data_IF_796078919404
#
_entry.id   IF_796078919404
#
_cell.length_a   1.000
_cell.length_b   1.000
_cell.length_c   1.000
_cell.angle_alpha   90.00
_cell.angle_beta   90.00
_cell.angle_gamma   90.00
#
_symmetry.space_group_name_H-M   'P 1'
#
loop_
_entity.id
_entity.type
_entity.pdbx_description
1 polymer ?
#
# COMPACT_ATOMS: atom_id res chain seq x y z
N UNK A 1 27.51 19.81 12.54
CA UNK A 1 26.61 19.62 11.23
C UNK A 1 26.45 20.37 10.37
N UNK A 2 27.14 20.22 8.77
CA UNK A 2 27.02 21.06 7.74
C UNK A 2 25.44 21.08 7.35
N UNK A 3 25.05 21.68 7.49
CA UNK A 3 23.32 22.15 7.03
C UNK A 3 23.38 22.01 5.69
N UNK A 4 22.89 20.90 4.80
CA UNK A 4 22.70 20.99 3.25
C UNK A 4 20.86 20.54 3.19
N UNK A 5 20.52 21.21 2.23
CA UNK A 5 19.05 20.73 1.66
C UNK A 5 18.89 19.65 1.25
N UNK A 6 18.24 19.11 1.45
CA UNK A 6 17.45 17.71 0.61
C UNK A 6 16.09 17.52 0.02
N UNK A 7 16.18 16.64 -0.68
CA UNK A 7 14.55 17.16 -1.66
C UNK A 7 13.35 15.91 -0.87
N UNK A 8 14.37 14.66 0.07
CA UNK A 8 13.42 13.87 0.33
C UNK A 8 12.03 14.07 0.27
N UNK A 9 12.00 15.07 1.30
CA UNK A 9 10.36 15.85 1.82
C UNK A 9 9.76 16.04 0.96
N UNK A 10 10.09 17.10 -0.30
CA UNK A 10 9.42 17.58 -1.28
C UNK A 10 9.16 16.66 -2.59
N UNK A 11 9.93 15.39 -2.60
CA UNK A 11 9.62 14.45 -3.55
C UNK A 11 8.25 13.57 -2.59
N UNK A 12 8.31 13.36 -1.20
CA UNK A 12 7.03 12.26 -0.42
C UNK A 12 5.78 13.64 -0.61
N UNK A 13 6.03 14.75 -0.34
CA UNK A 13 5.09 15.96 -1.03
C UNK A 13 4.37 15.62 -2.33
N UNK A 14 4.96 15.03 -3.25
CA UNK A 14 4.49 14.56 -4.34
C UNK A 14 3.46 13.59 -4.26
N UNK A 15 3.43 12.70 -3.42
CA UNK A 15 2.22 11.64 -3.04
C UNK A 15 0.48 11.93 -3.59
N UNK A 16 0.53 12.92 -2.76
CA UNK A 16 -1.00 13.73 -3.11
C UNK A 16 -1.31 14.07 -3.98
N UNK A 17 -0.03 14.10 -5.07
CA UNK A 17 -0.07 14.81 -6.57
C UNK A 17 -1.13 13.58 -7.61
N UNK A 18 -0.42 11.99 -6.99
CA UNK A 18 -0.43 11.08 -7.66
C UNK A 18 -1.94 10.10 -7.58
N UNK A 19 -2.67 10.57 -8.13
CA UNK A 19 -4.00 9.86 -8.60
C UNK A 19 -4.06 8.56 -8.80
N UNK A 20 -4.17 7.75 -8.27
CA UNK A 20 -4.78 5.79 -8.27
C UNK A 20 -6.08 5.61 -8.81
N UNK A 21 -5.99 4.73 -10.00
CA UNK A 21 -6.97 4.38 -10.85
C UNK A 21 -7.07 5.68 -12.21
N UNK A 22 -6.11 6.36 -12.13
CA UNK A 22 -6.13 7.51 -13.09
C UNK A 22 -6.87 7.01 -14.73
N UNK A 23 -6.98 5.93 -15.13
CA UNK A 23 -7.57 5.42 -16.11
C UNK A 23 -8.74 5.29 -16.38
N UNK A 24 -9.12 5.26 -14.84
CA UNK A 24 -10.98 4.67 -14.60
C UNK A 24 -11.62 5.89 -14.05
N UNK A 25 -12.92 5.61 -14.59
CA UNK A 25 -13.92 6.82 -13.43
C UNK A 25 -13.77 6.71 -12.49
N UNK A 26 -13.05 7.23 -11.27
CA UNK A 26 -14.17 7.53 -10.03
C UNK A 26 -15.09 8.23 -9.58
N UNK A 27 -16.15 7.59 -8.73
CA UNK A 27 -17.17 8.57 -7.97
C UNK A 27 -16.34 9.42 -6.69
N UNK A 28 -14.94 8.44 -6.19
CA UNK A 28 -14.49 9.07 -5.22
C UNK A 28 -12.65 9.16 -5.32
N UNK A 29 -11.99 10.48 -5.80
CA UNK A 29 -11.19 9.53 -5.89
C UNK A 29 -9.95 9.89 -4.82
N UNK A 30 -8.78 9.31 -5.01
CA UNK A 30 -7.70 8.91 -3.89
C UNK A 30 -6.68 8.87 -4.28
N UNK A 31 -5.77 9.31 -3.88
CA UNK A 31 -4.26 9.98 -4.01
C UNK A 31 -3.33 8.32 -3.11
N UNK A 32 -2.22 8.67 -3.55
CA UNK A 32 -1.06 7.81 -3.18
C UNK A 32 -0.94 8.50 -1.67
N UNK A 33 -1.20 9.22 -1.21
CA UNK A 33 -0.68 9.88 0.56
C UNK A 33 -2.39 9.14 0.69
N UNK A 34 -3.16 8.99 0.72
CA UNK A 34 -4.33 8.43 1.33
C UNK A 34 -4.30 7.58 1.11
N UNK A 35 -3.67 6.35 0.24
CA UNK A 35 -4.14 4.76 0.22
C UNK A 35 -2.66 4.84 0.95
N UNK A 36 -1.38 5.13 1.01
CA UNK A 36 -0.32 4.46 2.31
C UNK A 36 -0.81 4.85 3.20
N UNK A 37 -1.53 6.16 3.68
CA UNK A 37 -1.83 6.14 5.01
C UNK A 37 -3.15 4.95 5.51
N UNK A 38 -4.23 4.79 4.79
CA UNK A 38 -4.74 3.62 4.92
C UNK A 38 -4.58 2.21 4.97
N UNK A 39 -3.60 1.74 4.34
CA UNK A 39 -2.25 0.80 3.71
C UNK A 39 -1.54 0.51 4.82
N UNK A 40 -1.28 1.65 5.95
CA UNK A 40 -0.81 1.65 6.96
C UNK A 40 -1.36 1.17 7.87
N UNK A 41 -2.64 1.64 8.39
CA UNK A 41 -3.21 1.58 9.31
C UNK A 41 -4.01 0.19 9.02
N UNK A 42 -4.56 -0.90 8.08
CA UNK A 42 -4.57 -2.22 8.02
C UNK A 42 -3.17 -2.85 7.95
N UNK A 43 -2.34 -2.62 7.97
CA UNK A 43 -1.12 -3.29 7.77
C UNK A 43 -0.60 -3.25 9.48
N UNK A 44 -0.46 -2.62 10.42
CA UNK A 44 -0.42 -2.69 11.44
C UNK A 44 -1.83 -3.55 11.85
N UNK A 45 -2.97 -3.44 11.77
CA UNK A 45 -3.87 -4.43 12.58
C UNK A 45 -3.88 -5.45 11.52
N UNK A 46 -3.68 -6.26 10.42
CA UNK A 46 -2.85 -7.26 10.39
C UNK A 46 -1.74 -7.91 11.26
N UNK A 47 -0.93 -7.06 11.62
CA UNK A 47 0.21 -7.27 12.58
C UNK A 47 -0.01 -7.68 13.53
N UNK A 48 -1.01 -6.99 14.15
CA UNK A 48 -1.42 -7.19 15.54
C UNK A 48 -2.47 -8.26 15.98
N UNK A 49 -3.21 -8.36 15.14
CA UNK A 49 -4.30 -9.75 14.73
C UNK A 49 -3.23 -11.00 14.44
N UNK A 50 -2.11 -11.58 13.84
CA UNK A 50 -1.33 -12.03 13.41
C UNK A 50 -0.66 -12.31 15.00
N UNK A 51 -0.28 -11.39 15.48
CA UNK A 51 0.38 -11.80 17.12
C UNK A 51 -0.24 -12.41 18.38
N UNK A 52 -1.37 -11.49 18.06
CA UNK A 52 -2.72 -11.56 19.09
C UNK A 52 -3.18 -13.08 18.66
N UNK A 53 -3.62 -13.87 18.19
CA UNK A 53 -4.21 -14.69 17.96
C UNK A 53 -3.84 -16.08 17.06
N UNK A 54 -2.50 -15.58 16.29
CA UNK A 54 -2.28 -17.01 15.46
C UNK A 54 -0.60 -17.17 15.67
N UNK A 55 -0.04 -16.35 16.83
CA UNK A 55 1.26 -16.96 17.16
C UNK A 55 2.45 -16.40 16.43
N UNK A 56 1.99 -14.94 15.71
CA UNK A 56 3.14 -14.34 15.06
C UNK A 56 4.16 -13.39 16.13
N UNK A 57 5.37 -12.78 15.74
CA UNK A 57 6.28 -12.27 16.48
C UNK A 57 7.07 -11.13 15.39
N UNK A 58 5.66 -10.42 14.78
CA UNK A 58 5.93 -9.45 13.82
C UNK A 58 6.06 -8.02 14.99
N UNK A 59 6.64 -6.92 14.21
CA UNK A 59 6.84 -5.92 14.89
C UNK A 59 5.89 -4.19 14.05
N UNK A 60 4.44 -4.83 14.87
CA UNK A 60 3.46 -3.96 13.77
C UNK A 60 3.65 -2.26 13.37
N UNK A 61 4.38 -2.01 14.63
CA UNK A 61 4.75 -0.51 14.22
C UNK A 61 5.77 -0.40 13.25
N UNK A 62 6.83 -1.18 12.94
CA UNK A 62 7.71 -1.32 11.75
C UNK A 62 6.56 -1.57 10.69
N UNK A 63 5.90 -2.68 10.94
CA UNK A 63 5.47 -2.90 9.22
C UNK A 63 4.21 -1.43 9.25
N UNK A 64 3.73 -0.45 9.55
CA UNK A 64 2.83 0.17 9.51
C UNK A 64 3.61 1.54 8.89
N UNK A 65 5.09 1.33 9.78
CA UNK A 65 6.03 2.32 8.89
C UNK A 65 6.47 2.15 7.20
N UNK A 66 6.58 0.73 7.25
CA UNK A 66 7.24 0.40 5.87
C UNK A 66 6.21 0.24 4.98
N UNK A 67 4.47 0.03 5.10
CA UNK A 67 3.27 0.42 4.46
C UNK A 67 2.98 2.12 4.17
N UNK A 68 3.65 3.13 4.87
CA UNK A 68 3.73 4.30 4.46
C UNK A 68 4.39 4.64 3.45
N UNK A 69 5.65 3.56 3.18
CA UNK A 69 6.52 3.63 2.25
C UNK A 69 6.45 3.16 0.97
N UNK A 70 5.68 2.91 1.27
CA UNK A 70 5.66 0.87 0.06
C UNK A 70 5.26 0.96 -1.73
N UNK A 71 4.72 1.99 -1.68
CA UNK A 71 4.46 3.17 -2.99
C UNK A 71 5.43 4.41 -3.44
N UNK A 72 6.09 4.43 -2.54
CA UNK A 72 7.19 5.90 -3.00
C UNK A 72 8.11 5.95 -4.41
N UNK A 73 7.86 4.63 -4.72
CA UNK A 73 8.86 4.19 -6.14
C UNK A 73 7.85 5.18 -6.75
N UNK A 74 6.61 5.35 -6.78
CA UNK A 74 5.55 6.04 -7.73
C UNK A 74 5.81 7.51 -8.22
N UNK A 75 6.75 7.96 -6.84
CA UNK A 75 7.00 9.15 -6.79
C UNK A 75 7.33 9.68 -8.78
N UNK A 76 8.35 9.02 -8.52
CA UNK A 76 8.94 9.10 -9.91
C UNK A 76 8.76 8.31 -11.55
N UNK A 77 7.46 7.53 -10.75
CA UNK A 77 6.58 6.33 -11.70
C UNK A 77 5.21 7.00 -12.23
N UNK A 78 5.05 7.59 -11.32
CA UNK A 78 3.77 7.73 -11.24
C UNK A 78 2.73 6.36 -11.26
N UNK A 79 1.38 6.02 -10.68
CA UNK A 79 0.50 4.94 -10.54
C UNK A 79 0.24 4.32 -12.40
N UNK A 80 1.26 3.53 -12.63
CA UNK A 80 1.21 2.68 -13.51
C UNK A 80 0.17 1.56 -13.36
N UNK A 81 -1.02 1.69 -14.34
CA UNK A 81 -1.88 1.07 -14.50
C UNK A 81 -1.66 -0.78 -14.60
N UNK A 82 -2.10 -1.46 -13.91
CA UNK A 82 -1.99 -3.04 -13.67
C UNK A 82 -1.65 -3.85 -14.90
N UNK A 83 -2.71 -3.46 -15.68
CA UNK A 83 -2.73 -4.41 -17.15
C UNK A 83 -1.17 -4.47 -18.28
N UNK A 84 -0.64 -2.60 -17.68
CA UNK A 84 0.72 -2.53 -18.25
C UNK A 84 1.88 -3.30 -17.18
N UNK A 85 1.87 -2.90 -15.94
CA UNK A 85 2.68 -3.67 -14.56
C UNK A 85 3.17 -4.98 -15.32
N UNK A 86 1.68 -5.73 -14.99
CA UNK A 86 2.02 -7.11 -15.40
C UNK A 86 1.60 -7.57 -17.10
N UNK A 87 1.92 -7.27 -18.27
CA UNK A 87 1.81 -7.52 -19.38
C UNK A 87 2.73 -8.86 -19.55
N UNK A 88 3.91 -8.82 -19.31
CA UNK A 88 4.76 -9.60 -19.70
C UNK A 88 5.69 -9.80 -18.66
N UNK A 89 6.67 -11.19 -18.12
CA UNK A 89 7.64 -11.29 -17.51
C UNK A 89 8.63 -10.24 -17.63
N UNK A 90 9.15 -9.42 -18.63
CA UNK A 90 9.91 -8.62 -19.16
C UNK A 90 10.02 -7.52 -18.38
N UNK A 91 8.62 -6.84 -18.71
CA UNK A 91 7.78 -5.48 -18.29
C UNK A 91 7.96 -5.89 -16.73
N UNK A 92 7.67 -6.99 -15.93
CA UNK A 92 7.20 -7.32 -14.55
C UNK A 92 8.50 -7.01 -14.27
N UNK A 93 9.64 -7.82 -14.77
CA UNK A 93 10.98 -7.29 -14.09
C UNK A 93 11.81 -6.35 -14.38
N UNK A 94 11.58 -5.55 -15.33
CA UNK A 94 12.20 -3.80 -15.61
C UNK A 94 11.76 -2.86 -15.15
N UNK A 95 10.38 -3.20 -14.77
CA UNK A 95 9.83 -2.81 -13.50
C UNK A 95 9.48 -2.75 -12.08
N UNK A 96 9.81 -3.77 -12.01
CA UNK A 96 10.81 -3.83 -10.33
C UNK A 96 12.29 -3.31 -10.23
N UNK A 97 13.05 -3.45 -11.41
CA UNK A 97 14.05 -3.03 -11.03
C UNK A 97 14.25 -1.13 -10.90
N UNK A 98 12.96 -0.80 -11.89
CA UNK A 98 12.80 1.05 -11.72
C UNK A 98 12.60 1.09 -10.09
N UNK A 99 11.54 0.43 -9.72
CA UNK A 99 10.83 0.35 -8.50
C UNK A 99 11.97 0.47 -7.36
N UNK A 100 12.96 -0.81 -7.51
CA UNK A 100 14.32 -0.66 -6.51
C UNK A 100 15.18 0.51 -7.11
N UNK A 101 15.69 1.36 -8.17
CA UNK A 101 16.27 2.19 -8.37
C UNK A 101 15.36 3.37 -7.55
N UNK A 102 14.40 3.72 -7.76
CA UNK A 102 13.56 4.47 -7.18
C UNK A 102 13.91 4.55 -5.41
N UNK A 103 13.61 3.43 -5.13
CA UNK A 103 13.85 3.53 -3.68
C UNK A 103 15.12 3.92 -2.67
N UNK A 104 16.03 3.35 -3.71
CA UNK A 104 17.90 3.72 -3.36
C UNK A 104 17.64 5.01 -3.62
N UNK A 105 17.49 5.78 -4.86
CA UNK A 105 17.23 6.94 -5.21
C UNK A 105 16.66 8.06 -3.86
N UNK A 106 15.41 7.88 -3.82
CA UNK A 106 15.05 8.16 -2.64
C UNK A 106 15.55 8.92 -1.60
N UNK A 107 16.19 7.22 -0.94
CA UNK A 107 16.83 7.15 0.25
C UNK A 107 18.28 8.21 0.07
N UNK A 108 19.20 8.57 -1.13
CA UNK A 108 20.26 8.87 -1.60
C UNK A 108 19.63 10.56 -1.64
N UNK A 109 18.86 11.36 -1.39
CA UNK A 109 18.52 12.64 -1.19
C UNK A 109 18.24 12.74 0.36
N UNK A 110 18.42 11.71 1.44
CA UNK A 110 18.59 12.43 2.32
C UNK A 110 20.31 12.72 2.92
N UNK A 111 20.47 13.10 3.92
CA UNK A 111 21.17 13.52 4.61
C UNK A 111 22.23 12.44 4.57
N UNK A 112 23.34 11.50 4.95
CA UNK A 112 24.42 10.34 4.51
C UNK A 112 24.02 10.16 5.90
N UNK A 113 24.04 10.80 7.38
CA UNK A 113 23.98 10.45 8.81
C UNK A 113 22.45 9.87 9.18
N UNK A 114 21.40 10.11 7.69
CA UNK A 114 19.80 9.82 8.11
C UNK A 114 19.73 8.41 7.22
N UNK A 115 20.38 8.24 6.10
CA UNK A 115 19.80 7.19 5.07
C UNK A 115 20.05 5.52 6.01
N UNK A 116 21.11 5.43 6.78
CA UNK A 116 21.13 4.03 7.55
C UNK A 116 19.62 4.12 8.40
N UNK A 117 19.17 4.92 8.85
CA UNK A 117 17.77 5.01 9.90
C UNK A 117 16.57 4.83 8.78
N UNK A 118 16.57 5.14 7.71
CA UNK A 118 15.18 5.26 7.02
C UNK A 118 15.32 4.33 5.80
N UNK A 119 16.39 3.89 5.69
CA UNK A 119 16.11 2.46 4.36
C UNK A 119 16.14 1.19 4.80
N UNK A 120 15.69 0.90 6.31
CA UNK A 120 15.15 -0.62 7.01
C UNK A 120 13.38 -0.33 6.87
N UNK A 121 12.93 1.08 6.30
CA UNK A 121 11.17 1.20 6.13
C UNK A 121 11.39 1.47 4.62
N UNK A 122 12.19 1.87 3.69
CA UNK A 122 12.27 2.30 2.31
C UNK A 122 12.78 1.15 1.07
N UNK A 123 13.92 0.38 1.95
CA UNK A 123 14.66 -0.29 0.72
C UNK A 123 13.61 -1.74 0.78
N UNK A 124 12.87 -1.81 0.09
CA UNK A 124 11.77 -3.31 0.38
C UNK A 124 12.95 -4.43 -0.02
N UNK A 125 14.35 -4.84 -0.13
CA UNK A 125 14.72 -5.55 -0.68
C UNK A 125 15.43 -5.74 0.78
N UNK A 126 15.40 -5.32 1.84
CA UNK A 126 15.27 -5.57 3.63
C UNK A 126 14.91 -6.08 4.07
N UNK A 127 13.40 -5.81 3.23
CA UNK A 127 12.19 -6.67 4.16
C UNK A 127 11.80 -8.36 3.79
N UNK A 128 11.44 -8.43 5.30
CA UNK A 128 11.35 -10.57 5.77
C UNK A 128 10.61 -10.80 4.71
N UNK A 129 10.10 -11.83 4.31
CA UNK A 129 9.23 -12.69 3.18
C UNK A 129 7.63 -12.16 4.09
N UNK A 130 7.52 -12.36 5.25
CA UNK A 130 6.66 -12.49 6.26
C UNK A 130 6.27 -10.48 6.50
N UNK A 131 7.10 -9.52 6.39
CA UNK A 131 6.78 -8.32 6.18
C UNK A 131 5.94 -7.57 5.02
N UNK A 132 7.02 -8.49 3.56
CA UNK A 132 6.11 -8.19 1.90
C UNK A 132 5.05 -8.64 2.37
N UNK A 133 5.03 -9.96 3.15
CA UNK A 133 3.34 -10.71 2.83
C UNK A 133 2.21 -9.57 3.45
N UNK A 134 2.71 -8.98 4.88
CA UNK A 134 1.32 -8.51 5.44
C UNK A 134 1.47 -6.94 5.16
N UNK A 135 2.30 -6.24 3.94
CA UNK A 135 1.83 -4.96 3.38
C UNK A 135 0.99 -5.38 2.16
N UNK A 136 1.48 -6.17 1.61
CA UNK A 136 1.13 -6.87 0.18
C UNK A 136 -0.20 -7.17 0.67
N UNK A 137 -1.05 -7.95 1.71
CA UNK A 137 -1.81 -7.95 1.99
C UNK A 137 -2.66 -6.81 1.98
N UNK A 138 -2.05 -5.93 2.90
CA UNK A 138 -2.69 -4.83 3.63
C UNK A 138 -3.23 -3.98 2.38
N UNK A 139 -2.40 -3.62 0.95
CA UNK A 139 -1.99 -2.91 0.10
C UNK A 139 -3.86 -3.25 -1.27
N UNK A 140 -3.78 -5.05 -0.91
CA UNK A 140 -5.16 -5.67 -1.77
C UNK A 140 -6.13 -5.49 -0.98
N UNK A 141 -6.40 -5.55 0.36
CA UNK A 141 -7.20 -5.08 1.07
C UNK A 141 -8.25 -3.81 0.81
N UNK A 142 -7.29 -3.02 0.47
CA UNK A 142 -7.10 -1.11 0.51
C UNK A 142 -8.06 -0.99 -0.96
N UNK A 143 -7.39 -1.60 -1.88
CA UNK A 143 -7.53 -1.90 -3.64
C UNK A 143 -9.05 -2.30 -3.48
N UNK A 144 -9.50 -3.55 -3.18
CA UNK A 144 -10.36 -3.98 -2.83
C UNK A 144 -11.90 -3.41 -1.67
N UNK A 145 -11.66 -2.35 -1.38
CA UNK A 145 -12.32 -1.27 -0.55
C UNK A 145 -12.93 -0.81 -1.41
N UNK A 146 -12.11 0.02 -1.77
CA UNK A 146 -12.05 0.75 -3.31
C UNK A 146 -13.08 0.02 -4.07
N UNK A 147 -12.73 -0.93 -4.56
CA UNK A 147 -13.57 -1.17 -5.60
C UNK A 147 -15.04 -1.58 -5.06
N UNK A 148 -15.00 -1.85 -3.80
CA UNK A 148 -16.12 -2.48 -3.88
C UNK A 148 -17.06 -1.11 -3.01
N UNK A 149 -16.48 -0.01 -2.99
CA UNK A 149 -17.31 1.27 -2.38
C UNK A 149 -17.71 1.58 -3.90
N UNK A 150 -16.96 1.77 -4.85
CA UNK A 150 -17.16 2.53 -6.20
C UNK A 150 -18.64 1.49 -6.58
N UNK A 151 -18.78 0.17 -6.74
CA UNK A 151 -19.86 -0.36 -7.21
C UNK A 151 -21.01 -0.41 -6.37
N UNK A 152 -20.81 -0.28 -5.05
CA UNK A 152 -21.97 -0.34 -4.58
C UNK A 152 -22.83 1.57 -4.42
N UNK A 153 -21.76 2.31 -5.00
CA UNK A 153 -22.19 3.37 -5.74
C UNK A 153 -22.62 3.72 -7.19
N UNK A 154 -22.76 2.02 -7.70
CA UNK A 154 -23.62 2.43 -9.10
C UNK A 154 -22.16 2.63 -10.23
N UNK A 155 -21.08 2.56 -9.98
CA UNK A 155 -19.52 2.63 -10.82
C UNK A 155 -19.42 1.10 -11.09
N UNK A 156 -20.08 0.84 -12.08
CA UNK A 156 -19.47 -0.74 -12.93
C UNK A 156 -18.48 -0.92 -13.11
N UNK A 157 -17.87 0.31 -13.86
CA UNK A 157 -16.47 0.21 -14.04
C UNK A 157 -15.61 -0.87 -13.55
N UNK A 158 -15.70 -0.97 -11.98
CA UNK A 158 -14.49 -1.68 -11.18
C UNK A 158 -14.87 -2.91 -10.78
N UNK A 159 -15.93 -3.58 -11.73
CA UNK A 159 -16.62 -5.13 -11.74
C UNK A 159 -15.67 -5.87 -11.76
N UNK A 160 -14.77 -5.84 -12.88
CA UNK A 160 -13.81 -6.76 -12.85
C UNK A 160 -12.60 -6.55 -12.45
N UNK A 161 -12.06 -5.18 -12.11
CA UNK A 161 -11.15 -5.13 -10.91
C UNK A 161 -11.47 -5.67 -9.94
N UNK A 162 -12.63 -5.17 -9.11
CA UNK A 162 -13.31 -6.30 -7.93
C UNK A 162 -13.12 -7.48 -7.70
N UNK A 163 -13.28 -8.37 -8.72
CA UNK A 163 -12.94 -9.95 -9.37
C UNK A 163 -12.13 -10.39 -9.33
N UNK A 164 -11.35 -9.42 -10.22
CA UNK A 164 -9.48 -9.75 -9.62
C UNK A 164 -9.08 -9.75 -8.63
N UNK A 165 -9.19 -8.50 -7.83
CA UNK A 165 -8.55 -8.24 -6.32
C UNK A 165 -9.09 -9.53 -5.78
N UNK A 166 -10.11 -10.10 -5.45
CA UNK A 166 -10.61 -11.50 -4.79
C UNK A 166 -10.01 -12.43 -5.24
N UNK A 167 -9.80 -13.15 -6.48
CA UNK A 167 -8.71 -14.02 -6.82
C UNK A 167 -7.31 -13.77 -6.44
N UNK A 168 -6.62 -12.16 -6.26
CA UNK A 168 -5.51 -11.98 -5.70
C UNK A 168 -5.58 -12.24 -4.05
N UNK A 169 -6.92 -11.40 -3.35
CA UNK A 169 -6.83 -12.19 -1.91
C UNK A 169 -7.09 -13.70 -1.39
N UNK A 170 -7.91 -14.77 -2.41
CA UNK A 170 -7.17 -15.70 -2.27
C UNK A 170 -5.84 -16.15 -2.43
N UNK A 171 -5.09 -15.91 -3.05
CA UNK A 171 -3.68 -16.32 -3.95
C UNK A 171 -3.00 -15.78 -2.24
N UNK A 172 -3.41 -14.56 -1.88
CA UNK A 172 -2.31 -14.05 -0.36
C UNK A 172 -2.95 -14.14 0.43
N UNK A 173 -4.23 -15.04 1.00
CA UNK A 173 -4.60 -15.66 2.25
C UNK A 173 -3.74 -15.90 3.65
N UNK A 174 -4.13 -15.63 4.37
CA UNK A 174 -4.12 -15.84 5.98
C UNK A 174 -4.76 -15.47 6.98
N UNK A 175 -4.83 -16.13 7.91
CA UNK A 175 -5.78 -16.74 9.04
C UNK A 175 -6.26 -14.37 9.66
N UNK A 176 -4.80 -14.14 9.65
CA UNK A 176 -4.94 -12.43 10.14
C UNK A 176 -6.12 -11.51 8.78
N UNK A 177 -5.78 -11.87 7.91
CA UNK A 177 -6.29 -11.06 6.53
C UNK A 177 -8.15 -11.53 6.97
N UNK A 178 -8.20 -13.17 7.33
CA UNK A 178 -9.36 -13.48 6.96
C UNK A 178 -10.45 -13.14 8.56
N UNK A 179 -9.40 -12.86 9.19
CA UNK A 179 -9.98 -12.56 10.59
C UNK A 179 -10.33 -10.57 10.17
N UNK A 180 -9.33 -10.15 9.65
CA UNK A 180 -9.82 -8.49 9.66
C UNK A 180 -10.98 -8.67 8.46
N UNK A 181 -10.92 -9.37 7.80
CA UNK A 181 -12.71 -9.24 6.49
C UNK A 181 -13.55 -9.26 7.08
N UNK A 182 -13.63 -10.45 8.12
CA UNK A 182 -14.78 -10.88 8.76
C UNK A 182 -15.39 -10.16 9.77
N UNK A 183 -14.19 -9.06 10.50
CA UNK A 183 -14.72 -8.69 11.95
C UNK A 183 -14.37 -7.03 11.18
N UNK A 184 -14.05 -6.36 10.71
CA UNK A 184 -14.25 -4.99 10.11
C UNK A 184 -14.76 -4.40 8.93
N UNK A 185 -14.67 -5.69 7.77
CA UNK A 185 -15.08 -5.48 6.43
C UNK A 185 -16.72 -4.86 6.61
N UNK A 186 -17.59 -5.39 7.28
CA UNK A 186 -19.08 -5.32 7.76
C UNK A 186 -19.00 -3.78 7.67
N UNK A 187 -18.89 -3.33 8.42
CA UNK A 187 -18.62 -2.23 9.00
C UNK A 187 -18.38 -0.71 8.13
N UNK A 188 -17.26 -1.10 6.83
CA UNK A 188 -17.38 -0.32 6.50
C UNK A 188 -18.08 -0.05 5.28
N UNK A 189 -18.09 1.50 5.47
CA UNK A 189 -19.41 2.30 4.32
C UNK A 189 -20.56 2.72 4.68
N UNK A 190 -21.03 1.80 6.01
CA UNK A 190 -22.06 2.66 7.34
C UNK A 190 -21.80 4.21 7.64
N UNK A 191 -22.67 4.74 7.91
CA UNK A 191 -23.10 6.37 8.06
C UNK A 191 -22.33 5.95 9.26
N UNK A 192 -22.15 7.21 9.98
CA UNK A 192 -21.21 8.07 11.12
C UNK A 192 -22.38 7.68 12.12
N UNK A 193 -23.73 8.06 11.47
CA UNK A 193 -24.99 7.89 12.75
C UNK A 193 -24.78 6.40 13.27
N UNK A 194 -24.46 4.97 12.08
CA UNK A 194 -24.40 3.84 12.43
C UNK A 194 -23.35 3.13 13.00
N UNK A 195 -22.29 3.67 12.77
CA UNK A 195 -21.08 3.30 13.81
C UNK A 195 -21.02 4.14 14.93
N UNK A 196 -21.32 5.50 15.20
CA UNK A 196 -20.62 6.36 16.30
C UNK A 196 -21.58 5.83 17.86
N UNK A 197 -23.12 5.30 17.76
CA UNK A 197 -23.87 5.47 18.61
C UNK A 197 -23.59 3.61 19.37
#
# INVERSE_FOLDING_TARGET
VEVKTSHFFACLDRLRLIQRWSLMRNIEKENLAEHSLQVAFVAQALAIIKNQFFGGEVNPERIAVMAMYHDTSEIFTGDLPTPIKYFNSEITHAYKDIEAAAELHLISLLPTELQDSFAPYLDSEQFSPEEKHIVKQSDLICAYIKAKFELEHGNHEFKTAKKRLENLMEQWHSQEMDYFLQVFLPSLGRSIDEIAL
#
